data_IF_041413430516
#
_entry.id   IF_041413430516
#
_cell.length_a   1.000
_cell.length_b   1.000
_cell.length_c   1.000
_cell.angle_alpha   90.00
_cell.angle_beta   90.00
_cell.angle_gamma   90.00
#
_symmetry.space_group_name_H-M   'P 1'
#
loop_
_entity.id
_entity.type
_entity.pdbx_description
1 polymer ?
#
# COMPACT_ATOMS: atom_id res chain seq x y z
N UNK A 1 -57.28 -26.05 -29.59
CA UNK A 1 -56.47 -26.38 -28.06
C UNK A 1 -55.18 -25.85 -28.71
N UNK A 2 -54.32 -25.16 -28.35
CA UNK A 2 -52.69 -25.20 -29.02
C UNK A 2 -52.26 -24.52 -27.85
N UNK A 3 -51.11 -24.20 -26.99
CA UNK A 3 -50.68 -24.58 -25.76
C UNK A 3 -49.89 -22.99 -26.00
N UNK A 4 -49.45 -22.19 -25.28
CA UNK A 4 -48.61 -21.37 -24.50
C UNK A 4 -47.47 -21.31 -24.99
N UNK A 5 -46.27 -21.28 -25.56
CA UNK A 5 -44.94 -21.25 -25.25
C UNK A 5 -44.24 -20.09 -25.27
N UNK A 6 -44.15 -19.99 -23.56
CA UNK A 6 -43.33 -18.92 -22.77
C UNK A 6 -41.96 -18.39 -23.47
N UNK A 7 -41.89 -16.92 -24.04
CA UNK A 7 -40.52 -16.30 -24.30
C UNK A 7 -39.72 -16.16 -23.06
N UNK A 8 -38.82 -17.21 -22.49
CA UNK A 8 -37.81 -16.69 -21.71
C UNK A 8 -37.09 -15.63 -22.64
N UNK A 9 -37.31 -14.55 -21.79
CA UNK A 9 -36.07 -13.32 -21.84
C UNK A 9 -35.20 -13.74 -21.17
N UNK A 10 -33.69 -13.73 -22.18
CA UNK A 10 -32.67 -13.62 -21.60
C UNK A 10 -32.18 -12.69 -21.40
N UNK A 11 -32.07 -12.32 -19.87
CA UNK A 11 -31.60 -11.14 -19.10
C UNK A 11 -30.04 -11.36 -19.02
N UNK A 12 -29.42 -10.23 -20.09
CA UNK A 12 -28.29 -9.78 -20.19
C UNK A 12 -27.75 -9.68 -18.90
N UNK A 13 -26.80 -10.81 -18.27
CA UNK A 13 -26.18 -10.36 -17.26
C UNK A 13 -25.08 -9.13 -17.64
N UNK A 14 -25.44 -8.15 -17.73
CA UNK A 14 -24.32 -7.46 -17.14
C UNK A 14 -23.15 -7.48 -16.49
N UNK A 15 -22.43 -8.29 -16.63
CA UNK A 15 -20.99 -8.52 -15.34
C UNK A 15 -20.17 -7.48 -15.28
N UNK A 16 -20.94 -6.45 -14.46
CA UNK A 16 -19.82 -5.20 -14.19
C UNK A 16 -18.64 -5.47 -13.39
N UNK A 17 -17.69 -6.22 -14.30
CA UNK A 17 -16.37 -6.03 -13.59
C UNK A 17 -16.13 -4.48 -13.01
N UNK A 18 -15.68 -4.49 -11.57
CA UNK A 18 -14.66 -3.47 -11.32
C UNK A 18 -13.31 -3.21 -12.09
N UNK A 19 -13.21 -3.10 -13.12
CA UNK A 19 -12.40 -3.08 -13.65
C UNK A 19 -11.58 -1.11 -13.60
N UNK A 20 -11.53 -0.49 -12.42
CA UNK A 20 -11.27 0.54 -12.21
C UNK A 20 -9.59 -0.08 -11.69
N UNK A 21 -8.93 0.02 -12.97
CA UNK A 21 -7.49 -0.25 -12.66
C UNK A 21 -6.86 0.80 -11.82
N UNK A 22 -6.37 0.96 -11.06
CA UNK A 22 -5.85 1.96 -9.81
C UNK A 22 -5.20 2.41 -10.54
N UNK A 23 -5.19 4.34 -10.51
CA UNK A 23 -5.34 4.45 -11.61
C UNK A 23 -3.47 5.39 -10.96
N UNK A 24 -3.60 5.48 -9.67
CA UNK A 24 -1.70 5.83 -8.90
C UNK A 24 -1.28 4.21 -8.17
N UNK A 25 -0.33 3.88 -8.48
CA UNK A 25 0.48 2.77 -8.32
C UNK A 25 1.46 2.86 -7.10
N UNK A 26 0.98 3.37 -5.85
CA UNK A 26 2.04 3.19 -4.77
C UNK A 26 3.28 2.08 -4.84
N UNK A 27 4.49 2.66 -4.78
CA UNK A 27 5.74 1.98 -4.39
C UNK A 27 6.78 1.93 -2.99
N UNK A 28 6.81 1.21 -2.40
CA UNK A 28 7.98 1.04 -1.28
C UNK A 28 9.51 0.80 -1.65
N UNK A 29 10.41 1.28 -1.61
CA UNK A 29 11.43 0.34 -1.57
C UNK A 29 12.14 1.16 -0.04
N UNK A 30 12.55 -0.01 0.36
CA UNK A 30 13.89 0.09 1.87
C UNK A 30 14.96 -0.20 1.09
N UNK A 31 15.89 0.73 1.83
CA UNK A 31 17.45 0.44 1.02
C UNK A 31 17.93 -0.95 1.21
N UNK A 32 17.73 -1.48 2.12
CA UNK A 32 18.50 -2.63 2.81
C UNK A 32 17.07 -3.72 3.72
N UNK A 33 16.93 -4.72 2.69
CA UNK A 33 16.46 -6.09 3.40
C UNK A 33 16.72 -7.07 4.85
N UNK A 34 17.99 -6.05 5.63
CA UNK A 34 18.69 -6.50 6.96
C UNK A 34 19.07 -5.60 7.58
N UNK A 35 18.97 -5.36 9.01
CA UNK A 35 19.87 -4.25 9.58
C UNK A 35 19.53 -4.86 10.73
N UNK A 36 20.45 -4.20 12.02
CA UNK A 36 20.43 -4.50 13.18
C UNK A 36 19.59 -3.40 14.20
N UNK A 37 18.82 -4.27 15.06
CA UNK A 37 17.85 -3.46 16.02
C UNK A 37 18.45 -2.19 16.61
N UNK A 38 17.64 -0.81 15.92
CA UNK A 38 18.29 0.60 16.60
C UNK A 38 19.01 0.94 15.50
N UNK A 39 19.14 0.67 14.03
CA UNK A 39 19.60 1.18 12.81
C UNK A 39 18.89 1.85 12.42
N UNK A 40 18.70 2.96 11.76
CA UNK A 40 18.22 3.46 10.65
C UNK A 40 17.96 3.26 9.11
N UNK A 41 16.86 2.98 8.60
CA UNK A 41 17.59 1.84 7.26
C UNK A 41 16.36 3.51 6.71
N UNK A 42 17.07 3.85 5.16
CA UNK A 42 16.57 5.04 4.51
C UNK A 42 15.12 3.55 3.50
N UNK A 43 14.22 4.79 3.39
CA UNK A 43 13.35 4.23 2.36
C UNK A 43 12.71 5.16 1.64
N UNK A 44 12.20 5.02 0.56
CA UNK A 44 12.06 5.92 -0.88
C UNK A 44 9.94 5.77 -1.01
N UNK A 45 9.15 6.31 -0.99
CA UNK A 45 7.76 6.29 -1.11
C UNK A 45 7.73 6.98 -2.81
N UNK A 46 7.25 6.01 -3.50
CA UNK A 46 7.10 6.97 -4.97
C UNK A 46 5.56 6.50 -5.72
N UNK A 47 4.76 7.54 -6.13
CA UNK A 47 3.33 7.34 -6.59
C UNK A 47 3.57 7.75 -7.77
N UNK A 48 2.99 6.47 -9.03
CA UNK A 48 3.06 7.01 -10.31
C UNK A 48 1.10 6.98 -10.66
N UNK A 49 0.83 7.84 -11.50
CA UNK A 49 1.85 9.15 -11.82
C UNK A 49 1.64 10.30 -10.89
N UNK A 50 2.97 10.67 -10.88
CA UNK A 50 2.78 12.13 -9.61
C UNK A 50 2.03 12.90 -9.68
N UNK A 51 2.13 13.39 -11.05
CA UNK A 51 0.51 14.48 -10.88
C UNK A 51 -0.75 13.94 -10.17
N UNK A 52 -1.40 13.33 -11.19
CA UNK A 52 -2.34 12.91 -10.16
C UNK A 52 -2.45 12.45 -8.47
N UNK A 53 -0.93 12.76 -8.33
CA UNK A 53 -1.03 12.35 -6.63
C UNK A 53 -0.55 13.70 -5.83
N UNK A 54 -0.27 14.24 -6.70
CA UNK A 54 -0.65 15.72 -5.85
C UNK A 54 -1.39 16.08 -4.86
N UNK A 55 -1.12 16.06 -3.58
CA UNK A 55 -2.12 16.61 -2.69
C UNK A 55 -2.87 15.90 -2.23
N UNK A 56 -2.58 14.47 -2.17
CA UNK A 56 -2.86 13.21 -1.38
C UNK A 56 -2.19 12.65 -0.56
N UNK A 57 -2.60 11.90 0.37
CA UNK A 57 -1.65 11.18 1.51
C UNK A 57 -1.12 9.84 1.46
N UNK A 58 0.03 9.93 1.56
CA UNK A 58 0.64 8.10 1.69
C UNK A 58 0.66 7.84 3.21
N UNK A 59 0.56 6.86 4.10
CA UNK A 59 0.43 6.42 5.12
C UNK A 59 1.70 4.97 5.27
N UNK A 60 2.94 4.95 5.59
CA UNK A 60 3.42 3.54 5.51
C UNK A 60 2.98 2.97 6.66
N UNK A 61 2.85 1.76 6.85
CA UNK A 61 2.03 0.58 7.47
C UNK A 61 3.29 -0.09 7.84
N UNK A 62 3.27 -0.73 9.05
CA UNK A 62 4.28 -1.99 9.80
C UNK A 62 3.20 -3.05 10.00
N UNK A 63 3.48 -4.18 9.89
CA UNK A 63 2.39 -5.27 10.30
C UNK A 63 2.78 -5.84 11.80
N UNK A 64 2.37 -5.13 13.22
CA UNK A 64 2.31 -5.72 14.33
C UNK A 64 1.54 -7.09 14.38
N UNK A 65 1.52 -7.62 15.56
CA UNK A 65 0.97 -8.62 15.83
C UNK A 65 -0.42 -9.03 15.64
N UNK A 66 -0.97 -7.72 16.50
CA UNK A 66 -2.69 -7.41 16.10
C UNK A 66 -3.15 -7.19 14.69
N UNK A 67 -1.98 -6.85 13.85
CA UNK A 67 -2.41 -6.67 12.26
C UNK A 67 -1.82 -5.30 11.85
N UNK A 68 -1.89 -4.75 10.75
CA UNK A 68 -1.20 -3.51 9.86
C UNK A 68 -1.80 -2.24 11.14
N UNK A 69 -0.94 -1.68 11.38
CA UNK A 69 -0.54 -0.17 12.04
C UNK A 69 0.00 0.67 11.10
N UNK A 70 -0.62 1.85 11.38
CA UNK A 70 -0.21 3.10 10.69
C UNK A 70 0.89 3.38 11.72
N UNK A 71 2.69 4.00 10.90
CA UNK A 71 3.61 4.62 10.84
C UNK A 71 4.01 5.58 10.99
N UNK A 72 3.43 6.18 9.80
CA UNK A 72 3.85 7.70 9.40
C UNK A 72 2.98 7.89 7.83
N UNK A 73 2.39 9.04 8.25
CA UNK A 73 1.34 9.82 6.79
C UNK A 73 1.79 10.70 6.53
N UNK A 74 2.96 11.24 4.99
CA UNK A 74 2.89 12.41 4.63
C UNK A 74 1.62 12.82 3.67
N UNK A 75 2.18 14.08 3.59
CA UNK A 75 1.43 15.22 2.01
C UNK A 75 1.86 14.64 0.71
N UNK A 76 1.44 14.25 -0.28
CA UNK A 76 2.33 14.23 -1.69
C UNK A 76 2.97 15.66 -2.22
N UNK A 77 3.95 15.87 -2.08
CA UNK A 77 4.09 17.09 -3.34
C UNK A 77 3.82 16.85 -4.46
N UNK A 78 4.50 17.62 -5.77
CA UNK A 78 4.53 17.58 -6.81
C UNK A 78 5.49 16.26 -7.66
N UNK A 79 6.26 15.90 -7.04
CA UNK A 79 7.04 14.81 -7.18
C UNK A 79 6.21 13.60 -6.99
N UNK A 80 5.28 13.39 -5.99
CA UNK A 80 4.96 11.91 -5.91
C UNK A 80 6.09 11.21 -4.92
N UNK A 81 6.93 11.54 -4.40
CA UNK A 81 8.30 11.48 -3.96
C UNK A 81 8.27 11.49 -2.45
N UNK A 82 8.21 10.16 -1.57
CA UNK A 82 8.80 10.89 0.24
C UNK A 82 9.45 10.18 0.46
N UNK A 83 10.99 10.27 1.28
CA UNK A 83 11.75 9.88 1.91
C UNK A 83 12.02 9.73 3.45
N UNK A 84 12.43 8.72 3.89
CA UNK A 84 12.79 8.75 5.14
C UNK A 84 12.94 7.75 5.91
N UNK A 85 13.00 7.40 6.90
CA UNK A 85 13.75 5.79 7.57
C UNK A 85 12.87 5.09 8.20
N UNK A 86 13.14 3.96 8.89
CA UNK A 86 12.61 2.85 9.31
C UNK A 86 13.19 2.49 10.55
N UNK A 87 12.78 2.10 11.42
CA UNK A 87 13.84 1.74 12.58
C UNK A 87 12.96 0.17 13.02
N UNK A 88 13.84 -0.62 13.32
CA UNK A 88 13.56 -2.03 13.99
C UNK A 88 13.58 -1.93 15.42
N UNK A 89 12.52 -2.36 16.40
CA UNK A 89 12.71 -1.92 18.14
C UNK A 89 13.17 -3.61 18.36
N UNK A 90 12.41 -4.49 17.72
CA UNK A 90 12.69 -5.97 18.21
C UNK A 90 13.50 -6.76 17.12
N UNK A 91 14.55 -8.11 17.41
CA UNK A 91 14.58 -8.81 16.21
C UNK A 91 13.53 -9.72 15.72
N UNK A 92 13.82 -10.26 14.51
CA UNK A 92 12.51 -10.55 13.59
C UNK A 92 12.31 -9.43 12.41
N UNK A 93 11.00 -10.70 11.64
CA UNK A 93 10.73 -10.10 10.55
C UNK A 93 10.07 -8.72 10.53
N UNK A 94 10.29 -7.49 10.27
CA UNK A 94 9.20 -6.46 10.15
C UNK A 94 8.47 -6.37 8.59
N UNK A 95 7.12 -6.44 8.86
CA UNK A 95 6.51 -6.36 7.17
C UNK A 95 5.70 -4.52 7.17
N UNK A 96 6.07 -3.95 6.13
CA UNK A 96 6.28 -2.74 5.39
C UNK A 96 5.12 -2.85 4.53
N UNK A 97 4.29 -1.77 4.13
CA UNK A 97 3.73 -1.41 2.92
C UNK A 97 3.23 -0.17 2.61
N UNK A 98 2.48 0.28 2.26
CA UNK A 98 2.27 1.94 1.59
C UNK A 98 0.92 1.41 1.51
N UNK A 99 -0.23 2.53 1.99
CA UNK A 99 -1.69 2.94 1.49
C UNK A 99 -1.34 4.43 0.61
N UNK A 100 -1.98 4.34 -0.16
CA UNK A 100 -2.38 5.81 -0.89
C UNK A 100 -3.88 6.48 -0.16
N UNK A 101 -3.72 7.45 0.33
CA UNK A 101 -5.09 7.98 0.61
C UNK A 101 -5.57 9.09 0.10
N UNK A 102 -7.20 9.15 -0.10
CA UNK A 102 -8.07 10.32 -1.08
C UNK A 102 -7.45 11.63 0.12
N UNK A 103 -8.14 12.07 -0.52
CA UNK A 103 -8.88 13.89 0.79
C UNK A 103 -9.33 13.22 1.54
N UNK A 104 -10.35 12.53 1.86
CA UNK A 104 -11.23 12.04 2.85
C UNK A 104 -11.01 10.54 3.78
N UNK A 105 -9.60 10.12 3.59
CA UNK A 105 -8.36 9.67 4.55
C UNK A 105 -9.10 8.44 3.31
N UNK A 106 -10.12 7.73 2.56
CA UNK A 106 -10.11 6.48 2.26
C UNK A 106 -9.11 6.27 1.30
N UNK A 107 -8.78 4.94 1.62
CA UNK A 107 -7.76 3.65 0.35
C UNK A 107 -8.39 4.00 -0.66
N UNK A 108 -6.98 4.61 -1.74
CA UNK A 108 -7.30 4.82 -3.05
C UNK A 108 -6.26 3.24 -3.67
N UNK A 109 -4.86 3.06 -3.21
CA UNK A 109 -4.29 2.18 -3.84
C UNK A 109 -3.36 1.70 -2.36
N UNK A 110 -3.10 0.35 -2.91
CA UNK A 110 -2.03 -0.18 -1.82
C UNK A 110 -0.14 -0.86 -2.50
N UNK A 111 0.68 -0.53 -2.30
CA UNK A 111 1.66 -0.98 -2.66
C UNK A 111 2.00 -2.52 -2.06
N UNK A 112 3.03 -3.39 -2.47
CA UNK A 112 3.40 -4.65 -1.98
C UNK A 112 3.76 -4.51 -0.55
N UNK A 113 3.77 -5.56 -0.21
CA UNK A 113 4.52 -5.99 1.31
C UNK A 113 6.37 -5.58 0.71
N UNK A 114 6.87 -5.08 1.51
CA UNK A 114 8.22 -5.23 1.44
C UNK A 114 8.53 -5.92 2.85
N UNK A 115 9.48 -6.47 3.31
CA UNK A 115 10.06 -7.07 4.48
C UNK A 115 11.88 -6.95 5.04
N UNK A 116 11.74 -6.50 6.57
CA UNK A 116 13.11 -6.61 6.63
C UNK A 116 13.42 -7.23 7.90
N UNK A 117 14.64 -7.69 7.50
CA UNK A 117 14.69 -8.40 8.72
C UNK A 117 15.96 -7.80 9.67
N UNK A 118 15.22 -7.64 10.65
CA UNK A 118 15.81 -7.33 12.14
C UNK A 118 16.94 -8.01 12.68
N UNK A 119 18.03 -8.01 12.79
CA UNK A 119 18.71 -8.52 14.24
C UNK A 119 19.16 -7.88 15.15
N UNK A 120 19.70 -8.57 16.35
CA UNK A 120 19.77 -8.56 17.63
C UNK A 120 20.54 -7.15 17.13
N UNK A 121 20.52 -6.04 18.41
CA UNK A 121 22.06 -5.08 18.54
C UNK A 121 23.01 -5.55 18.36
N UNK A 122 24.00 -5.12 18.03
CA UNK A 122 25.28 -5.14 17.84
C UNK A 122 26.07 -4.74 19.48
N UNK A 123 26.13 -5.54 20.43
CA UNK A 123 26.66 -5.13 21.49
C UNK A 123 28.16 -4.73 21.42
N UNK A 124 28.38 -3.68 21.42
CA UNK A 124 30.32 -3.50 21.51
C UNK A 124 30.57 -3.52 23.16
#
# INVERSE_FOLDING_TARGET
>A
MLRIVGTTAAIGLLTIAPAQAAELTPVLRISKSTAPVGVDVPYTITVKPAAKAKGKRVRIQVKAYVGWRGFDTFRLGKSGVVEDDVEGYNPGVGKYRVLLLGKSGGVLAKSRTVTVSWTPRVTQ
#
